data_IF_625828555965
#
_entry.id   IF_625828555965
#
_cell.length_a   1.000
_cell.length_b   1.000
_cell.length_c   1.000
_cell.angle_alpha   90.00
_cell.angle_beta   90.00
_cell.angle_gamma   90.00
#
_symmetry.space_group_name_H-M   'P 1'
#
loop_
_entity.id
_entity.type
_entity.pdbx_description
1 polymer ?
#
# COMPACT_ATOMS: atom_id res chain seq x y z
N UNK A 1 -25.67 4.09 -29.06
CA UNK A 1 -24.22 4.10 -29.07
C UNK A 1 -24.53 4.62 -26.82
N UNK A 2 -24.64 3.77 -26.16
CA UNK A 2 -24.61 3.96 -24.71
C UNK A 2 -23.06 4.45 -24.08
N UNK A 3 -22.96 5.59 -23.60
CA UNK A 3 -21.49 5.98 -22.91
C UNK A 3 -21.30 4.89 -22.17
N UNK A 4 -20.01 4.30 -22.30
CA UNK A 4 -19.14 3.78 -21.43
C UNK A 4 -18.99 4.81 -20.45
N UNK A 5 -19.68 4.35 -19.43
CA UNK A 5 -19.20 5.26 -17.74
C UNK A 5 -17.81 4.48 -17.66
N UNK A 6 -16.88 5.20 -17.44
CA UNK A 6 -15.29 5.21 -17.12
C UNK A 6 -15.20 3.92 -15.64
N UNK A 7 -14.77 3.01 -15.80
CA UNK A 7 -14.75 2.34 -14.62
C UNK A 7 -14.07 3.08 -13.55
N UNK A 8 -13.62 3.81 -13.43
CA UNK A 8 -12.63 4.39 -12.19
C UNK A 8 -13.62 5.20 -11.33
N UNK A 9 -14.99 5.55 -11.61
CA UNK A 9 -15.55 6.34 -10.68
C UNK A 9 -16.21 5.53 -10.00
N UNK A 10 -17.26 4.26 -9.86
CA UNK A 10 -17.55 3.15 -8.95
C UNK A 10 -16.94 3.14 -7.68
N UNK A 11 -17.62 3.15 -6.98
CA UNK A 11 -17.29 2.69 -5.36
C UNK A 11 -17.09 1.52 -4.87
N UNK A 12 -16.12 0.47 -5.87
CA UNK A 12 -16.26 -0.39 -5.93
C UNK A 12 -14.82 -0.67 -5.03
N UNK A 13 -14.38 -0.70 -3.81
CA UNK A 13 -13.34 -0.84 -3.02
C UNK A 13 -12.59 -2.24 -3.63
N UNK A 14 -13.76 -3.03 -3.74
CA UNK A 14 -13.18 -4.57 -4.08
C UNK A 14 -12.73 -4.89 -5.18
N UNK A 15 -13.26 -4.43 -6.28
CA UNK A 15 -12.01 -4.80 -7.59
C UNK A 15 -11.06 -4.01 -7.68
N UNK A 16 -10.85 -2.67 -6.98
CA UNK A 16 -9.55 -2.10 -6.65
C UNK A 16 -8.54 -2.93 -5.60
N UNK A 17 -9.27 -3.42 -4.88
CA UNK A 17 -7.99 -3.89 -3.59
C UNK A 17 -7.88 -5.74 -5.11
N UNK A 18 -8.74 -6.36 -5.42
CA UNK A 18 -8.74 -7.24 -6.63
C UNK A 18 -7.68 -7.10 -7.71
N UNK A 19 -7.49 -5.68 -7.85
CA UNK A 19 -6.74 -5.65 -9.37
C UNK A 19 -4.87 -5.04 -8.36
N UNK A 20 -4.91 -4.45 -7.64
CA UNK A 20 -3.88 -3.76 -6.64
C UNK A 20 -3.36 -5.59 -6.83
N UNK A 21 -3.94 -6.66 -6.19
CA UNK A 21 -3.45 -7.60 -5.58
C UNK A 21 -2.65 -8.32 -6.68
N UNK A 22 -3.77 -8.86 -7.72
CA UNK A 22 -3.24 -9.28 -8.84
C UNK A 22 -2.21 -8.64 -9.55
N UNK A 23 -1.83 -7.43 -9.61
CA UNK A 23 -0.62 -7.08 -10.23
C UNK A 23 0.58 -7.37 -9.15
N UNK A 24 0.50 -7.16 -7.94
CA UNK A 24 1.40 -8.20 -7.07
C UNK A 24 1.91 -9.61 -7.65
N UNK A 25 0.87 -10.34 -7.66
CA UNK A 25 1.10 -11.83 -7.72
C UNK A 25 1.65 -12.00 -9.14
N UNK A 26 1.35 -11.30 -10.09
CA UNK A 26 1.64 -11.07 -11.38
C UNK A 26 2.61 -10.57 -11.69
N UNK A 27 3.86 -9.70 -10.61
CA UNK A 27 4.27 -8.50 -10.50
C UNK A 27 4.19 -7.59 -11.45
N UNK A 28 2.58 -6.78 -12.39
CA UNK A 28 3.11 -5.84 -12.96
C UNK A 28 3.08 -4.37 -12.46
N UNK A 29 4.69 -4.23 -12.72
CA UNK A 29 5.10 -3.13 -11.87
C UNK A 29 4.61 -1.65 -13.16
N UNK A 30 4.06 -1.55 -14.10
CA UNK A 30 3.07 -0.65 -15.11
C UNK A 30 2.49 -0.06 -14.16
N UNK A 31 1.59 -0.88 -13.29
CA UNK A 31 0.69 -0.41 -12.58
C UNK A 31 1.06 0.43 -10.93
N UNK A 32 2.10 0.44 -11.14
CA UNK A 32 2.40 1.33 -10.05
C UNK A 32 2.01 3.00 -9.58
N UNK A 33 2.09 3.39 -10.62
CA UNK A 33 1.45 5.00 -10.97
C UNK A 33 -0.17 5.16 -10.61
N UNK A 34 -0.76 4.03 -11.17
CA UNK A 34 -2.29 3.90 -10.66
C UNK A 34 -2.50 3.50 -9.78
N UNK A 35 -1.97 2.88 -8.98
CA UNK A 35 -2.03 2.37 -7.67
C UNK A 35 -1.56 3.69 -7.10
N UNK A 36 -0.20 3.82 -7.04
CA UNK A 36 -0.13 5.27 -6.09
C UNK A 36 -0.93 6.61 -6.10
N UNK A 37 -1.22 7.17 -7.21
CA UNK A 37 -2.44 8.07 -7.58
C UNK A 37 -3.61 7.56 -6.47
N UNK A 38 -4.38 6.47 -6.24
CA UNK A 38 -5.57 5.82 -5.97
C UNK A 38 -4.65 6.10 -4.21
N UNK A 39 -3.41 5.81 -3.66
CA UNK A 39 -3.66 5.76 -2.61
C UNK A 39 -3.11 7.28 -1.89
N UNK A 40 -3.09 8.01 -2.72
CA UNK A 40 -2.72 9.48 -2.56
C UNK A 40 -3.81 10.39 -1.90
N UNK A 41 -5.11 9.88 -3.08
CA UNK A 41 -6.30 10.25 -3.53
C UNK A 41 -7.09 9.78 -2.20
N UNK A 42 -6.71 9.07 -1.46
CA UNK A 42 -7.33 8.40 -0.15
C UNK A 42 -8.94 8.20 -0.72
N UNK A 43 -9.66 8.10 -2.03
CA UNK A 43 -11.59 8.12 -2.27
C UNK A 43 -12.39 6.89 -2.05
N UNK A 44 -11.24 6.06 -1.46
CA UNK A 44 -12.23 4.59 -1.40
C UNK A 44 -11.79 4.10 0.03
N UNK A 45 -12.41 3.52 0.99
CA UNK A 45 -12.37 2.68 2.13
C UNK A 45 -11.80 1.79 1.84
N UNK A 46 -11.03 1.10 2.68
CA UNK A 46 -10.49 -0.49 2.94
C UNK A 46 -9.49 -0.86 1.81
N UNK A 47 -9.24 0.01 0.73
CA UNK A 47 -8.33 -0.17 -0.29
C UNK A 47 -7.02 -0.10 -0.12
N UNK A 48 -6.25 1.27 1.27
CA UNK A 48 -5.18 1.89 1.00
C UNK A 48 -4.32 0.76 1.34
N UNK A 49 -5.09 -0.32 2.31
CA UNK A 49 -4.03 -0.85 2.44
C UNK A 49 -3.67 -2.54 2.15
N UNK A 50 -4.06 -2.45 1.11
CA UNK A 50 -3.61 -3.60 -0.23
C UNK A 50 -2.82 -2.81 -0.69
N UNK A 51 -2.68 -1.29 -1.32
CA UNK A 51 -1.81 -0.49 -2.14
C UNK A 51 -0.48 -0.43 -1.43
N UNK A 52 -0.92 -0.46 0.14
CA UNK A 52 0.45 -0.18 0.73
C UNK A 52 1.63 -1.34 1.00
N UNK A 53 0.23 -2.37 0.89
CA UNK A 53 1.11 -4.08 0.56
C UNK A 53 1.87 -4.05 -0.81
N UNK A 54 1.33 -3.78 -1.72
CA UNK A 54 2.06 -4.31 -2.85
C UNK A 54 2.97 -3.39 -3.12
N UNK A 55 2.63 -2.26 -2.31
CA UNK A 55 4.19 -1.49 -2.87
C UNK A 55 5.45 -1.92 -1.97
N UNK A 56 5.12 -2.30 -0.80
CA UNK A 56 6.14 -3.39 -0.28
C UNK A 56 6.70 -4.66 -0.73
N UNK A 57 5.65 -5.31 -1.33
CA UNK A 57 5.65 -6.62 -2.01
C UNK A 57 6.86 -5.67 -3.26
N UNK A 58 6.60 -4.98 -4.32
CA UNK A 58 7.58 -4.63 -5.27
C UNK A 58 8.41 -4.02 -4.91
N UNK A 59 8.84 -2.79 -4.25
CA UNK A 59 10.07 -2.89 -3.69
C UNK A 59 10.91 -1.23 -3.73
N UNK A 60 10.31 -0.83 -5.12
CA UNK A 60 11.38 -0.06 -5.93
C UNK A 60 10.73 1.39 -5.01
N UNK A 61 11.98 2.51 -5.36
CA UNK A 61 12.17 3.39 -5.31
C UNK A 61 10.67 4.10 -5.66
N UNK A 62 10.46 4.37 -6.35
CA UNK A 62 8.87 4.68 -6.90
C UNK A 62 7.77 4.50 -5.70
N UNK A 63 7.67 3.03 -5.50
CA UNK A 63 6.71 2.66 -4.34
C UNK A 63 6.67 3.32 -3.18
N UNK A 64 8.67 3.44 -2.68
CA UNK A 64 8.47 4.38 -1.28
C UNK A 64 8.45 5.78 -1.64
N UNK A 65 8.71 6.21 -2.76
CA UNK A 65 8.00 8.04 -2.74
C UNK A 65 6.63 8.07 -2.62
N UNK A 66 5.59 6.95 -2.87
CA UNK A 66 4.11 7.28 -3.02
C UNK A 66 4.20 6.78 -1.47
N UNK A 67 4.99 6.50 -0.91
CA UNK A 67 4.25 6.19 0.68
C UNK A 67 4.90 7.22 1.49
N UNK A 68 6.01 7.60 0.81
CA UNK A 68 6.51 8.92 2.19
C UNK A 68 5.22 9.83 1.55
N UNK A 69 5.10 10.24 0.57
CA UNK A 69 4.23 11.52 0.19
C UNK A 69 2.80 11.03 0.52
N UNK A 70 2.26 10.26 0.60
CA UNK A 70 1.27 9.96 1.80
C UNK A 70 1.00 10.06 2.69
N UNK A 71 2.04 9.63 3.27
CA UNK A 71 2.56 9.83 4.92
C UNK A 71 2.35 11.44 5.34
N UNK A 72 3.83 11.91 4.59
CA UNK A 72 3.82 13.78 4.54
C UNK A 72 2.37 14.48 4.77
N UNK A 73 1.47 13.71 4.03
CA UNK A 73 0.52 14.34 3.93
C UNK A 73 -0.65 13.94 5.20
N UNK A 74 -1.21 12.63 5.20
CA UNK A 74 -2.02 12.11 5.80
C UNK A 74 -1.65 12.07 7.72
N UNK A 75 -0.25 11.97 7.51
CA UNK A 75 -0.37 11.89 8.86
C UNK A 75 -0.59 13.51 9.99
N UNK A 76 -0.58 14.41 9.43
CA UNK A 76 -0.69 15.60 9.43
C UNK A 76 -2.31 15.87 9.97
N UNK A 77 -3.45 14.92 9.27
CA UNK A 77 -4.43 14.88 9.55
C UNK A 77 -5.26 14.09 10.50
N UNK A 78 -5.21 14.13 11.80
CA UNK A 78 -5.97 13.44 13.29
C UNK A 78 -6.85 13.24 13.17
N UNK A 79 -7.75 13.69 12.44
CA UNK A 79 -9.58 13.48 12.30
C UNK A 79 -9.88 12.64 10.81
N UNK A 80 -8.49 12.26 9.88
CA UNK A 80 -8.82 11.09 9.17
C UNK A 80 -8.10 9.61 9.45
N UNK A 81 -9.32 8.73 9.49
CA UNK A 81 -9.11 7.41 9.91
C UNK A 81 -8.64 7.09 8.78
N UNK A 82 -7.50 6.62 8.25
CA UNK A 82 -6.87 6.06 6.70
C UNK A 82 -6.47 5.22 6.60
N UNK A 83 -5.34 4.60 6.03
CA UNK A 83 -4.49 3.95 5.74
C UNK A 83 -3.09 4.10 6.34
N UNK A 84 -2.89 5.11 7.21
CA UNK A 84 -1.74 5.69 7.71
C UNK A 84 -1.10 4.80 8.47
N UNK A 85 -1.37 3.86 9.31
CA UNK A 85 -0.94 2.77 10.09
C UNK A 85 -0.27 1.69 9.24
N UNK A 86 -0.81 1.33 8.05
CA UNK A 86 -0.42 0.12 6.80
C UNK A 86 0.52 1.01 5.58
N UNK A 87 0.48 2.27 6.02
CA UNK A 87 1.96 2.87 4.95
C UNK A 87 3.22 2.90 5.96
N UNK A 88 3.22 3.11 7.58
CA UNK A 88 3.90 3.09 8.51
C UNK A 88 4.33 1.79 8.45
N UNK A 89 3.77 0.50 8.41
CA UNK A 89 4.29 -0.76 8.41
C UNK A 89 4.67 -0.98 7.35
N UNK A 90 4.20 -0.89 5.95
CA UNK A 90 5.45 -0.48 5.14
C UNK A 90 6.72 0.12 4.55
N UNK A 91 6.41 1.37 5.16
CA UNK A 91 7.64 2.03 5.07
C UNK A 91 8.76 1.49 6.00
N UNK A 92 8.37 0.86 7.68
CA UNK A 92 9.08 0.15 8.82
C UNK A 92 9.80 -1.22 7.95
N UNK A 93 8.99 -1.87 7.26
CA UNK A 93 9.53 -3.45 6.54
C UNK A 93 10.48 -2.97 5.60
N UNK A 94 10.06 -1.75 4.77
CA UNK A 94 11.09 -1.57 3.73
C UNK A 94 12.48 -1.32 3.93
N UNK A 95 12.42 -0.33 4.71
CA UNK A 95 13.65 0.41 5.87
C UNK A 95 14.38 -0.98 6.64
N UNK A 96 13.64 -2.57 6.85
CA UNK A 96 14.57 -3.30 7.52
C UNK A 96 14.85 -4.12 6.37
N UNK A 97 14.44 -4.87 5.16
CA UNK A 97 15.19 -5.39 3.77
C UNK A 97 15.74 -4.41 3.23
N UNK A 98 15.75 -3.11 3.11
CA UNK A 98 16.36 -2.52 2.65
C UNK A 98 17.78 -1.68 3.20
N UNK A 99 17.57 -1.55 4.54
CA UNK A 99 18.84 -1.17 5.30
C UNK A 99 18.58 0.49 5.31
N UNK A 100 17.75 1.02 4.63
CA UNK A 100 17.06 2.31 4.85
C UNK A 100 16.33 2.91 6.19
N UNK A 101 16.08 4.34 6.36
CA UNK A 101 15.46 4.79 7.67
C UNK A 101 14.42 6.09 7.41
N UNK A 102 13.52 5.69 6.40
CA UNK A 102 12.80 6.59 5.82
C UNK A 102 11.45 6.57 6.95
N UNK A 103 11.02 5.56 8.06
CA UNK A 103 10.57 5.82 8.88
C UNK A 103 10.31 6.99 9.78
N UNK A 104 11.71 7.22 10.32
CA UNK A 104 12.08 8.39 11.18
C UNK A 104 11.57 9.51 10.96
N UNK A 105 11.64 9.81 9.75
CA UNK A 105 11.34 11.48 8.99
C UNK A 105 9.72 11.43 10.06
N UNK A 106 8.97 10.40 9.90
CA UNK A 106 7.71 10.29 9.98
C UNK A 106 7.44 10.27 11.26
N UNK A 107 8.27 9.65 12.36
CA UNK A 107 7.84 9.02 13.92
C UNK A 107 7.16 10.38 14.64
N UNK A 108 7.36 11.85 14.39
CA UNK A 108 6.84 12.56 14.83
C UNK A 108 5.48 12.86 14.89
N UNK A 109 5.41 13.01 13.87
CA UNK A 109 3.96 13.02 12.76
C UNK A 109 2.97 11.72 13.25
N UNK A 110 3.44 10.34 13.18
CA UNK A 110 2.89 9.75 13.96
C UNK A 110 2.57 9.74 15.39
N UNK A 111 3.60 9.74 15.88
CA UNK A 111 3.05 10.23 17.88
C UNK A 111 2.06 11.19 17.96
N UNK A 112 1.64 12.31 17.47
CA UNK A 112 1.11 13.18 17.10
C UNK A 112 -0.51 12.49 16.75
N UNK A 113 -0.26 11.77 15.43
CA UNK A 113 -1.56 11.33 14.84
C UNK A 113 -2.06 10.41 15.59
N UNK A 114 -1.61 9.43 16.36
CA UNK A 114 -2.18 8.64 17.12
C UNK A 114 -2.11 8.93 18.42
N UNK A 115 -1.64 10.26 19.13
CA UNK A 115 -2.26 10.38 20.85
C UNK A 115 -3.57 9.96 21.19
N UNK A 116 -4.60 10.40 20.13
CA UNK A 116 -6.15 10.25 20.98
C UNK A 116 -6.74 9.06 19.84
N UNK A 117 -5.83 8.00 19.51
CA UNK A 117 -6.54 6.95 19.24
C UNK A 117 -5.92 5.19 19.79
N UNK A 118 -6.98 5.28 20.67
CA UNK A 118 -6.51 4.25 22.08
C UNK A 118 -6.16 2.57 21.47
N UNK A 119 -6.17 2.74 20.56
CA UNK A 119 -5.90 1.25 19.62
C UNK A 119 -4.51 1.24 18.66
N UNK A 120 -3.93 2.24 18.78
CA UNK A 120 -2.65 2.67 17.67
C UNK A 120 -1.50 2.66 19.03
N UNK A 121 -0.55 1.82 18.61
CA UNK A 121 0.48 1.56 18.99
C UNK A 121 1.74 2.83 18.54
N UNK A 122 2.59 2.91 19.33
CA UNK A 122 3.89 3.88 18.65
C UNK A 122 4.82 2.75 18.49
N UNK A 123 4.73 1.76 18.93
CA UNK A 123 5.53 0.49 18.05
C UNK A 123 4.85 -0.28 16.77
N UNK A 124 5.60 0.11 15.81
CA UNK A 124 4.66 -0.43 14.47
C UNK A 124 5.38 -1.61 14.18
N UNK A 125 4.31 -1.80 14.13
CA UNK A 125 4.47 -4.55 13.97
C UNK A 125 4.80 -4.42 12.36
N UNK A 126 5.62 -5.30 12.27
CA UNK A 126 5.31 -5.55 11.09
C UNK A 126 4.71 -7.28 10.56
N UNK A 127 4.30 -7.83 11.25
CA UNK A 127 4.30 -9.01 11.01
C UNK A 127 2.82 -9.53 10.42
N UNK A 128 1.06 -9.02 10.16
CA UNK A 128 0.76 -9.11 9.20
C UNK A 128 0.88 -8.52 8.18
N UNK A 129 1.76 -7.77 7.58
CA UNK A 129 2.06 -7.06 6.53
C UNK A 129 2.99 -8.47 6.29
N UNK A 130 4.09 -8.85 6.72
CA UNK A 130 5.18 -10.10 6.31
C UNK A 130 4.39 -11.10 5.80
N UNK A 131 3.16 -11.59 6.90
CA UNK A 131 2.32 -12.81 6.43
C UNK A 131 1.83 -12.29 4.92
N UNK A 132 1.00 -11.84 4.82
CA UNK A 132 0.47 -11.15 3.40
C UNK A 132 1.49 -11.01 2.59
N UNK A 133 2.99 -10.95 2.36
CA UNK A 133 3.78 -10.98 1.75
C UNK A 133 4.15 -12.24 1.04
N UNK A 134 4.46 -13.13 2.32
CA UNK A 134 4.62 -14.51 2.08
C UNK A 134 3.85 -15.19 0.91
N UNK A 135 2.11 -14.84 1.12
CA UNK A 135 1.43 -15.48 0.39
C UNK A 135 1.35 -14.56 -1.07
N UNK A 136 2.00 -13.65 -1.28
CA UNK A 136 1.91 -12.93 -2.45
C UNK A 136 2.95 -13.35 -3.23
N UNK A 137 4.34 -13.82 -2.33
CA UNK A 137 5.65 -14.58 -2.89
C UNK A 137 5.42 -15.83 -3.46
N UNK A 138 4.77 -16.62 -2.83
CA UNK A 138 4.26 -17.71 -2.81
C UNK A 138 3.51 -18.04 -3.58
N UNK A 139 2.19 -17.48 -4.22
CA UNK A 139 1.43 -17.16 -5.73
C UNK A 139 2.46 -16.84 -6.95
N UNK A 140 3.37 -15.87 -6.48
CA UNK A 140 4.23 -15.53 -7.84
C UNK A 140 4.85 -16.35 -8.44
N UNK A 141 5.51 -17.25 -7.57
CA UNK A 141 6.54 -18.01 -7.52
C UNK A 141 5.92 -19.60 -8.10
N UNK A 142 4.37 -19.69 -7.94
CA UNK A 142 4.23 -21.37 -8.26
C UNK A 142 4.27 -21.42 -9.74
N UNK A 143 4.64 -22.78 -10.35
CA UNK A 143 4.82 -22.44 -11.57
C UNK A 143 3.82 -22.50 -12.82
N UNK A 144 2.49 -22.26 -12.77
CA UNK A 144 1.28 -21.94 -13.40
C UNK A 144 1.45 -20.09 -13.51
N UNK A 145 1.73 -19.49 -12.55
CA UNK A 145 2.43 -18.18 -12.91
C UNK A 145 3.74 -17.60 -13.51
N UNK A 146 4.03 -18.84 -13.84
CA UNK A 146 5.81 -18.26 -14.67
C UNK A 146 5.69 -18.57 -15.90
N UNK A 147 4.38 -19.27 -16.25
CA UNK A 147 4.32 -20.00 -17.77
C UNK A 147 3.02 -18.98 -18.80
N UNK A 148 2.37 -17.54 -17.59
CA UNK A 148 1.88 -17.09 -18.14
C UNK A 148 2.21 -16.05 -19.20
N UNK A 149 1.93 -16.26 -20.72
CA UNK A 149 2.73 -14.99 -21.95
C UNK A 149 2.66 -13.65 -20.88
N UNK A 150 3.76 -12.70 -21.36
CA UNK A 150 3.50 -11.19 -21.13
C UNK A 150 2.30 -11.06 -21.83
N UNK A 151 1.24 -10.15 -21.50
CA UNK A 151 0.05 -9.72 -21.66
C UNK A 151 0.10 -8.53 -22.64
#
# INVERSE_FOLDING_TARGET
MIPRSSAAGSFIWRTRQTGAFFAAITDQRQFIDIIGTHLLKSEVCFAGSIYCCVFASFNTPKCVDYLNTYLEYYLTKPDLWFDQGSAMKAIVYLDKINGTNYADKHLINWIEFIKNKEHWEKEIKTDALEKHLIVIQTVRNTPANKTLPPV
#
